data_IF_957037182565
#
_entry.id   IF_957037182565
#
_cell.length_a   1.000
_cell.length_b   1.000
_cell.length_c   1.000
_cell.angle_alpha   90.00
_cell.angle_beta   90.00
_cell.angle_gamma   90.00
#
_symmetry.space_group_name_H-M   'P 1'
#
loop_
_entity.id
_entity.type
_entity.pdbx_description
1 polymer ?
#
# COMPACT_ATOMS: atom_id res chain seq x y z
N UNK A 1 -56.41 11.20 2.11
CA UNK A 1 -56.54 9.88 1.62
C UNK A 1 -55.68 9.40 0.57
N UNK A 2 -54.45 8.48 0.81
CA UNK A 2 -54.48 7.82 1.57
C UNK A 2 -52.78 7.11 1.57
N UNK A 3 -52.14 7.04 2.56
CA UNK A 3 -52.20 5.81 3.47
C UNK A 3 -50.98 5.01 2.78
N UNK A 4 -50.12 4.89 3.37
CA UNK A 4 -48.81 3.92 4.09
C UNK A 4 -48.44 2.58 3.23
N UNK A 5 -47.59 1.58 2.78
CA UNK A 5 -47.35 0.57 3.41
C UNK A 5 -46.85 -0.44 1.72
N UNK A 6 -45.26 -0.06 2.24
CA UNK A 6 -44.73 -1.49 1.50
C UNK A 6 -45.44 -2.49 0.93
N UNK A 7 -45.38 -3.33 -0.30
CA UNK A 7 -45.50 -4.46 -0.45
C UNK A 7 -44.03 -5.51 -1.21
N UNK A 8 -44.29 -6.12 -0.71
CA UNK A 8 -43.17 -7.72 -0.94
C UNK A 8 -43.86 -8.45 -1.30
N UNK A 9 -42.81 -9.27 -2.38
CA UNK A 9 -43.54 -10.34 -2.81
C UNK A 9 -43.64 -10.43 -3.82
N UNK A 10 -43.87 -10.98 -5.04
CA UNK A 10 -43.09 -12.54 -5.11
C UNK A 10 -42.10 -12.63 -6.88
N UNK A 11 -40.95 -13.36 -6.56
CA UNK A 11 -40.46 -14.51 -6.71
C UNK A 11 -40.95 -15.28 -7.66
N UNK A 12 -39.83 -15.29 -8.81
CA UNK A 12 -38.89 -16.30 -9.71
C UNK A 12 -38.73 -15.79 -10.61
N UNK A 13 -36.99 -16.19 -10.71
CA UNK A 13 -36.58 -16.90 -11.67
C UNK A 13 -35.15 -17.40 -11.55
N UNK A 14 -35.03 -18.61 -11.50
CA UNK A 14 -33.87 -19.46 -11.61
C UNK A 14 -32.47 -19.28 -11.30
N UNK A 15 -32.35 -20.06 -10.51
CA UNK A 15 -31.49 -21.03 -10.12
C UNK A 15 -30.66 -21.33 -10.84
N UNK A 16 -28.96 -20.57 -11.07
CA UNK A 16 -27.67 -21.30 -11.84
C UNK A 16 -26.71 -20.56 -11.31
N UNK A 17 -25.63 -20.78 -10.69
CA UNK A 17 -23.90 -20.66 -10.81
C UNK A 17 -24.32 -19.89 -9.27
N UNK A 18 -23.71 -20.49 -8.57
CA UNK A 18 -22.87 -20.51 -7.68
C UNK A 18 -21.52 -19.75 -8.36
N UNK A 19 -20.43 -18.35 -7.90
CA UNK A 19 -19.09 -18.44 -7.48
C UNK A 19 -19.17 -16.96 -6.94
N UNK A 20 -18.22 -16.86 -5.96
CA UNK A 20 -18.09 -15.60 -4.84
C UNK A 20 -18.65 -14.36 -4.78
N UNK A 21 -18.99 -14.97 -3.44
CA UNK A 21 -19.32 -14.03 -2.46
C UNK A 21 -17.84 -13.92 -1.91
N UNK A 22 -17.09 -13.51 -2.50
CA UNK A 22 -15.25 -13.58 -2.21
C UNK A 22 -14.89 -11.72 -2.62
N UNK A 23 -14.45 -11.21 -1.51
CA UNK A 23 -13.72 -10.00 -2.00
C UNK A 23 -14.15 -8.55 -1.85
N UNK A 24 -15.28 -8.78 0.08
CA UNK A 24 -14.63 -7.25 0.36
C UNK A 24 -13.76 -7.53 1.23
N UNK A 25 -12.54 -8.25 1.10
CA UNK A 25 -11.77 -8.11 1.80
C UNK A 25 -10.71 -6.51 1.98
N UNK A 26 -10.99 -6.22 3.34
CA UNK A 26 -10.56 -5.04 3.93
C UNK A 26 -8.81 -5.02 3.34
N UNK A 27 -8.65 -4.21 2.29
CA UNK A 27 -7.48 -4.07 2.38
C UNK A 27 -6.35 -3.78 2.87
N UNK A 28 -6.34 -4.37 4.39
CA UNK A 28 -5.25 -4.13 5.50
C UNK A 28 -4.34 -5.22 4.20
N UNK A 29 -3.43 -4.24 3.61
CA UNK A 29 -2.42 -4.73 2.99
C UNK A 29 -1.17 -5.54 4.29
N UNK A 30 -2.20 -6.95 4.71
CA UNK A 30 -1.41 -7.80 5.75
C UNK A 30 0.26 -7.57 6.02
N UNK A 31 0.83 -6.75 6.62
CA UNK A 31 1.91 -6.40 6.88
C UNK A 31 2.93 -7.82 6.86
N UNK A 32 3.79 -7.90 5.87
CA UNK A 32 4.52 -8.99 5.58
C UNK A 32 5.52 -8.84 6.26
N UNK A 33 5.81 -10.01 7.43
CA UNK A 33 6.90 -9.81 8.43
C UNK A 33 8.14 -10.86 7.49
N UNK A 34 9.53 -10.14 6.97
CA UNK A 34 10.46 -10.62 6.12
C UNK A 34 11.64 -10.92 6.62
N UNK A 35 12.25 -11.70 6.51
CA UNK A 35 13.74 -12.14 7.12
C UNK A 35 14.73 -10.85 6.65
N UNK A 36 14.95 -10.11 7.12
CA UNK A 36 16.13 -9.15 6.28
C UNK A 36 17.45 -9.96 6.11
N UNK A 37 18.06 -9.52 4.99
CA UNK A 37 19.21 -10.10 4.63
C UNK A 37 20.50 -8.36 5.21
N UNK A 38 21.53 -8.87 5.68
CA UNK A 38 22.84 -7.78 5.65
C UNK A 38 23.08 -6.89 4.55
N UNK A 39 22.92 -7.18 3.43
CA UNK A 39 23.00 -6.80 2.51
C UNK A 39 21.98 -5.42 2.41
N UNK A 40 20.32 -5.77 2.82
CA UNK A 40 19.43 -4.65 3.15
C UNK A 40 19.69 -3.85 3.55
N UNK A 41 19.61 -4.24 5.05
CA UNK A 41 19.77 -3.07 6.43
C UNK A 41 21.19 -2.40 5.80
N UNK A 42 22.08 -2.96 5.21
CA UNK A 42 23.39 -1.84 4.78
C UNK A 42 23.38 -1.15 3.71
N UNK A 43 22.48 -1.69 2.70
CA UNK A 43 21.93 -0.61 1.76
C UNK A 43 20.88 0.37 2.19
N UNK A 44 20.16 -0.56 3.43
CA UNK A 44 18.70 0.70 4.10
C UNK A 44 19.79 2.23 4.30
N UNK A 45 20.43 2.17 5.60
CA UNK A 45 21.63 2.51 6.14
C UNK A 45 22.27 3.78 5.38
N UNK A 46 22.50 3.18 4.31
CA UNK A 46 23.14 4.08 2.94
C UNK A 46 22.26 5.19 2.32
N UNK A 47 21.43 4.58 2.20
CA UNK A 47 19.76 5.53 1.88
C UNK A 47 19.50 5.97 2.70
N UNK A 48 19.25 6.64 4.25
CA UNK A 48 18.94 6.72 4.74
C UNK A 48 18.59 8.52 4.64
N UNK A 49 20.05 9.15 4.31
CA UNK A 49 20.49 10.59 4.63
C UNK A 49 19.37 11.05 2.92
N UNK A 50 19.92 10.09 2.24
CA UNK A 50 18.77 10.87 0.43
C UNK A 50 17.30 10.60 1.07
N UNK A 51 16.83 9.77 1.51
CA UNK A 51 15.35 9.19 1.58
C UNK A 51 14.78 10.01 2.38
N UNK A 52 15.16 10.91 3.56
CA UNK A 52 15.33 11.89 4.39
C UNK A 52 14.80 13.33 3.92
N UNK A 53 15.85 13.34 2.50
CA UNK A 53 15.62 14.44 1.97
C UNK A 53 14.66 14.63 1.02
N UNK A 54 14.21 13.06 0.78
CA UNK A 54 13.27 13.16 -0.33
C UNK A 54 12.00 13.06 0.40
N UNK A 55 11.81 12.43 1.78
CA UNK A 55 10.31 12.65 2.37
C UNK A 55 10.10 14.29 2.78
N UNK A 56 11.33 15.14 3.42
CA UNK A 56 11.10 16.13 3.20
C UNK A 56 10.40 16.99 1.89
N UNK A 57 11.39 16.62 0.85
CA UNK A 57 10.88 17.55 -0.14
C UNK A 57 9.58 17.21 -0.38
N UNK A 58 8.76 16.25 -0.29
CA UNK A 58 7.43 15.70 -0.39
C UNK A 58 6.65 16.34 0.52
N UNK A 59 6.94 16.24 1.85
CA UNK A 59 6.04 17.05 3.03
C UNK A 59 5.44 18.12 2.49
N UNK A 60 6.72 18.97 2.48
CA UNK A 60 7.04 20.53 2.24
C UNK A 60 5.96 20.73 0.80
N UNK A 61 6.09 19.97 0.06
CA UNK A 61 4.99 19.82 -1.18
C UNK A 61 3.45 19.81 -0.78
N UNK A 62 3.31 19.55 0.21
CA UNK A 62 1.95 19.28 0.97
C UNK A 62 0.74 18.13 0.35
N UNK A 63 -0.25 18.56 0.11
CA UNK A 63 -1.31 17.78 0.10
C UNK A 63 -1.49 16.98 -1.50
N UNK A 64 -0.65 17.58 -2.54
CA UNK A 64 -0.29 16.90 -3.48
C UNK A 64 1.06 17.17 -4.14
N UNK A 65 1.97 16.04 -3.41
CA UNK A 65 3.24 16.03 -4.20
C UNK A 65 3.10 15.82 -5.28
N UNK A 66 4.05 16.31 -6.16
CA UNK A 66 4.21 16.23 -7.85
C UNK A 66 4.82 14.85 -7.83
N UNK A 67 4.54 14.38 -8.73
CA UNK A 67 4.27 12.39 -9.43
C UNK A 67 5.95 12.53 -9.53
N UNK A 68 7.07 13.68 -9.86
CA UNK A 68 8.19 13.23 -9.85
C UNK A 68 9.32 13.24 -8.58
N UNK A 69 8.29 14.16 -7.59
CA UNK A 69 8.60 14.11 -5.91
C UNK A 69 8.59 12.60 -5.98
N UNK A 70 7.45 12.02 -5.94
CA UNK A 70 7.45 10.61 -5.49
C UNK A 70 8.05 9.34 -6.33
N UNK A 71 8.18 9.63 -7.84
CA UNK A 71 9.41 9.02 -8.36
C UNK A 71 10.87 8.88 -8.19
N UNK A 72 10.71 10.28 -7.24
CA UNK A 72 12.47 10.24 -6.42
C UNK A 72 12.56 9.36 -5.54
N UNK A 73 11.66 8.86 -4.89
CA UNK A 73 11.88 7.50 -3.98
C UNK A 73 12.41 6.30 -5.09
N UNK A 74 11.63 5.86 -6.12
CA UNK A 74 12.09 5.11 -7.11
C UNK A 74 13.64 4.52 -7.28
N UNK A 75 14.03 6.43 -7.83
CA UNK A 75 15.50 6.94 -8.10
C UNK A 75 16.58 6.13 -6.79
N UNK A 76 15.98 6.39 -6.03
CA UNK A 76 17.04 6.31 -4.75
C UNK A 76 16.68 4.83 -4.44
N UNK A 77 16.02 4.50 -4.44
CA UNK A 77 15.63 2.80 -4.38
C UNK A 77 16.52 2.22 -5.04
N UNK A 78 16.34 1.89 -6.13
CA UNK A 78 17.71 2.01 -7.39
C UNK A 78 18.49 1.98 -7.18
N UNK A 79 19.39 3.31 -6.69
CA UNK A 79 20.94 3.77 -6.48
C UNK A 79 21.55 2.90 -5.37
N UNK A 80 20.35 2.68 -4.43
CA UNK A 80 21.38 1.82 -3.87
C UNK A 80 20.97 0.09 -3.38
N UNK A 81 20.75 -0.14 -4.49
CA UNK A 81 20.74 -1.70 -4.95
C UNK A 81 19.41 -2.28 -4.50
N UNK A 82 17.84 -1.36 -4.60
CA UNK A 82 16.89 -2.28 -4.51
C UNK A 82 16.41 -2.14 -5.83
N UNK A 83 15.33 -3.31 -5.97
CA UNK A 83 14.65 -3.72 -7.03
C UNK A 83 13.75 -2.41 -7.48
N UNK A 84 12.92 -2.15 -6.17
CA UNK A 84 12.30 -1.01 -6.74
C UNK A 84 11.59 -0.33 -5.40
N UNK A 85 11.24 0.74 -5.15
CA UNK A 85 10.70 1.46 -4.24
C UNK A 85 10.06 0.29 -2.96
N UNK A 86 8.98 -0.60 -3.46
CA UNK A 86 8.14 -1.12 -3.15
C UNK A 86 8.53 -1.71 -2.14
N UNK A 87 9.88 -2.78 -2.59
CA UNK A 87 10.90 -3.31 -2.04
C UNK A 87 11.88 -2.65 -0.69
N UNK A 88 11.90 -1.46 -1.28
CA UNK A 88 12.44 -0.46 0.24
C UNK A 88 11.36 -0.17 0.87
N UNK A 89 10.42 -0.16 0.68
CA UNK A 89 9.10 0.51 1.61
C UNK A 89 9.22 -0.87 2.39
N UNK A 90 8.84 -2.08 2.16
CA UNK A 90 8.68 -3.31 2.73
C UNK A 90 9.99 -3.40 3.80
N UNK A 91 10.65 -2.89 3.63
CA UNK A 91 11.85 -3.71 4.39
C UNK A 91 11.89 -2.45 5.16
N UNK A 92 11.44 -1.14 5.19
CA UNK A 92 11.46 -0.04 5.79
C UNK A 92 10.59 -0.13 7.08
N UNK A 93 9.44 -0.89 6.43
CA UNK A 93 8.33 -1.21 7.55
C UNK A 93 8.80 -2.30 8.54
N UNK A 94 9.61 -3.43 7.86
CA UNK A 94 10.10 -4.59 8.60
C UNK A 94 10.95 -4.24 9.71
N UNK A 95 11.84 -3.18 9.05
CA UNK A 95 13.20 -2.28 10.65
C UNK A 95 12.27 -1.54 11.79
N UNK A 96 11.06 -1.07 11.39
CA UNK A 96 10.43 -0.47 12.23
C UNK A 96 9.60 -1.38 13.14
N UNK A 97 9.32 -2.45 12.49
CA UNK A 97 8.37 -3.25 13.52
C UNK A 97 9.43 -3.95 14.51
N UNK A 98 10.73 -3.98 14.36
CA UNK A 98 11.66 -4.94 14.71
C UNK A 98 12.37 -3.99 15.97
N UNK A 99 12.42 -2.39 15.24
CA UNK A 99 12.97 -0.96 16.39
C UNK A 99 11.85 -0.77 17.18
#
# INVERSE_FOLDING_TARGET
MVGSVLRIAAAALALTGLLAVGQLQAQEAAFKQMKLTEAQIENYLKAQGELNKQFEKIEQAGEQPDKTLVQGLEAIAKKYGFSSYDELDAIMSNISFVL
#
